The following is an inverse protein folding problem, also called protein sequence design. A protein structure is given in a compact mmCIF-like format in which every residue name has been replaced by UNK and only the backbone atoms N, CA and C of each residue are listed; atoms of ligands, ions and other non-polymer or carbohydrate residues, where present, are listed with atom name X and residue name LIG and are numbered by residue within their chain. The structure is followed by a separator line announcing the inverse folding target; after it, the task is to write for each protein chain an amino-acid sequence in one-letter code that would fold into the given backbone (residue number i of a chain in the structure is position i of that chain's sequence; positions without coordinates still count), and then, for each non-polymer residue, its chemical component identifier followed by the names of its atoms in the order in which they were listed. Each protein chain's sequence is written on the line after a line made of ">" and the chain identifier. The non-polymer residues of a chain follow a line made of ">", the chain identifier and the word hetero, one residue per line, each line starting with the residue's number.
data_IF_258936069258
#
_entry.id   IF_258936069258
#
_cell.length_a   1.000
_cell.length_b   1.000
_cell.length_c   1.000
_cell.angle_alpha   90.00
_cell.angle_beta   90.00
_cell.angle_gamma   90.00
#
_symmetry.space_group_name_H-M   'P 1'
#
loop_
_entity.id
_entity.type
_entity.pdbx_description
1 polymer ?
#
# COMPACT_ATOMS: atom_id res chain seq x y z
N UNK A 1 -17.61 17.20 -11.14
CA UNK A 1 -16.83 18.24 -11.16
C UNK A 1 -16.64 18.29 -12.60
N UNK A 2 -17.12 19.60 -13.19
CA UNK A 2 -17.01 19.84 -14.93
C UNK A 2 -16.00 20.12 -15.62
N UNK A 3 -14.73 19.55 -15.23
CA UNK A 3 -13.34 19.77 -15.57
C UNK A 3 -12.80 20.93 -15.78
N UNK A 4 -13.20 22.40 -15.63
CA UNK A 4 -12.79 23.50 -15.89
C UNK A 4 -11.67 23.94 -15.01
N UNK A 5 -10.13 24.27 -15.92
CA UNK A 5 -9.25 24.87 -15.26
C UNK A 5 -9.46 26.08 -14.60
N UNK A 6 -9.28 26.38 -13.65
CA UNK A 6 -9.01 27.41 -12.56
C UNK A 6 -7.69 28.08 -12.75
N UNK A 7 -7.64 28.98 -13.05
CA UNK A 7 -5.86 29.65 -13.07
C UNK A 7 -5.75 30.37 -11.75
N UNK A 8 -4.70 30.47 -11.05
CA UNK A 8 -4.30 31.50 -9.76
C UNK A 8 -4.94 31.04 -8.56
N UNK A 9 -5.64 29.51 -8.61
CA UNK A 9 -5.31 29.32 -7.16
C UNK A 9 -4.92 28.91 -6.39
N UNK A 10 -4.78 29.02 -4.91
CA UNK A 10 -3.65 28.30 -4.11
C UNK A 10 -3.94 26.77 -3.59
N UNK A 11 -3.16 25.98 -3.94
CA UNK A 11 -4.12 24.53 -4.09
C UNK A 11 -3.92 24.09 -2.94
N UNK A 12 -3.46 24.75 -1.99
CA UNK A 12 -3.11 23.77 -0.37
C UNK A 12 -3.45 22.52 -0.19
N UNK A 13 -5.06 22.78 -0.25
CA UNK A 13 -6.15 21.38 0.50
C UNK A 13 -6.22 20.72 -0.53
N UNK A 14 -5.67 21.17 -2.12
CA UNK A 14 -6.99 20.47 -2.85
C UNK A 14 -6.49 19.33 -3.58
N UNK A 15 -7.14 18.37 -3.62
CA UNK A 15 -6.56 16.97 -4.88
C UNK A 15 -5.96 17.08 -5.67
N UNK A 16 -4.81 16.96 -6.14
CA UNK A 16 -3.95 16.65 -7.15
C UNK A 16 -4.40 15.80 -7.92
N UNK A 17 -4.27 16.28 -9.21
CA UNK A 17 -4.21 14.72 -11.06
C UNK A 17 -3.29 15.31 -11.65
N UNK A 18 -2.22 14.55 -11.85
CA UNK A 18 -0.94 14.64 -12.81
C UNK A 18 -1.42 14.11 -13.83
N UNK A 19 -0.97 15.19 -14.40
CA UNK A 19 -1.25 15.29 -15.97
C UNK A 19 -0.39 15.10 -17.20
N UNK A 20 -0.28 14.41 -17.81
CA UNK A 20 0.79 13.91 -18.84
C UNK A 20 1.77 15.23 -19.55
N UNK A 21 0.23 15.82 -20.58
CA UNK A 21 0.33 17.06 -20.89
C UNK A 21 -0.41 18.09 -20.73
N UNK A 22 0.09 19.22 -20.61
CA UNK A 22 -0.10 20.02 -20.32
C UNK A 22 -1.47 20.47 -21.17
N UNK A 23 -2.74 20.84 -20.79
CA UNK A 23 -3.99 21.20 -21.36
C UNK A 23 -3.80 22.89 -22.21
N UNK A 24 -3.57 22.52 -23.37
CA UNK A 24 -3.50 23.90 -24.35
C UNK A 24 -4.45 24.88 -23.78
N UNK A 25 -5.73 24.45 -23.42
CA UNK A 25 -6.80 25.53 -23.40
C UNK A 25 -7.72 25.11 -22.13
N UNK A 26 -9.02 25.69 -21.61
CA UNK A 26 -9.48 25.99 -20.27
C UNK A 26 -10.44 24.39 -19.90
N UNK A 27 -10.34 23.64 -20.45
CA UNK A 27 -10.74 22.05 -20.00
C UNK A 27 -9.34 20.71 -20.43
N UNK A 28 -10.12 19.85 -19.39
CA UNK A 28 -9.36 18.72 -19.27
C UNK A 28 -9.39 17.74 -20.44
N UNK A 29 -9.20 17.40 -21.65
CA UNK A 29 -8.83 16.33 -22.61
C UNK A 29 -8.44 14.84 -22.27
N UNK A 30 -7.44 15.05 -21.37
CA UNK A 30 -6.76 13.70 -21.18
C UNK A 30 -7.26 12.91 -20.16
N UNK A 31 -7.62 11.37 -21.72
CA UNK A 31 -8.54 10.65 -20.60
C UNK A 31 -8.61 9.94 -19.29
N UNK A 32 -6.88 10.13 -18.86
CA UNK A 32 -7.08 9.67 -17.22
C UNK A 32 -7.05 10.42 -16.39
N UNK A 33 -7.26 11.78 -16.66
CA UNK A 33 -7.49 12.82 -16.16
C UNK A 33 -8.98 13.02 -16.21
N UNK A 34 -9.77 12.69 -16.92
CA UNK A 34 -11.26 12.95 -16.88
C UNK A 34 -11.82 12.08 -16.15
N UNK A 35 -10.99 10.71 -16.09
CA UNK A 35 -11.19 9.35 -14.95
C UNK A 35 -10.93 9.85 -13.64
N UNK A 36 -9.92 10.27 -13.75
CA UNK A 36 -9.62 10.60 -12.09
C UNK A 36 -10.73 11.65 -11.57
N UNK A 37 -11.04 12.71 -12.58
CA UNK A 37 -12.00 13.98 -12.37
C UNK A 37 -13.63 12.78 -11.87
N UNK A 38 -13.84 11.95 -12.90
CA UNK A 38 -14.85 11.48 -12.57
C UNK A 38 -15.05 10.34 -11.08
N UNK A 39 -13.72 10.18 -10.60
CA UNK A 39 -13.48 9.40 -9.58
C UNK A 39 -13.43 10.64 -8.43
N UNK A 40 -13.12 11.48 -8.30
CA UNK A 40 -13.44 12.50 -7.48
C UNK A 40 -14.65 13.26 -7.38
N UNK A 41 -15.59 12.95 -8.34
CA UNK A 41 -17.01 13.73 -8.37
C UNK A 41 -17.64 12.90 -7.76
N UNK A 42 -17.35 11.37 -7.71
CA UNK A 42 -18.02 9.89 -6.83
C UNK A 42 -17.52 10.30 -5.80
N UNK A 43 -16.86 10.86 -5.28
CA UNK A 43 -16.35 10.37 -4.09
C UNK A 43 -17.14 11.05 -2.79
N UNK A 44 -17.40 10.48 -1.84
CA UNK A 44 -17.67 11.33 -0.41
C UNK A 44 -17.38 12.79 -0.14
N UNK A 45 -17.86 13.61 0.02
CA UNK A 45 -17.84 14.34 0.39
C UNK A 45 -16.71 14.84 1.63
N UNK A 46 -16.75 13.84 2.86
CA UNK A 46 -16.05 13.58 4.05
C UNK A 46 -14.73 13.12 3.56
N UNK A 47 -14.13 12.54 2.48
CA UNK A 47 -13.31 11.88 2.01
C UNK A 47 -12.54 13.33 1.16
N UNK A 48 -12.98 14.38 0.06
CA UNK A 48 -12.42 15.00 -0.31
C UNK A 48 -11.25 15.74 0.22
N UNK A 49 -11.23 15.97 1.97
CA UNK A 49 -10.42 16.86 2.07
C UNK A 49 -9.51 15.78 2.59
N UNK A 50 -9.33 14.71 2.53
CA UNK A 50 -8.10 13.73 2.91
C UNK A 50 -7.96 12.93 1.61
N UNK A 51 -8.18 13.26 0.53
CA UNK A 51 -7.28 12.80 -0.59
C UNK A 51 -6.27 13.93 -0.94
N UNK A 52 -4.65 13.36 -1.18
CA UNK A 52 -3.68 14.22 -1.61
C UNK A 52 -3.47 14.05 -2.91
N UNK A 53 -3.91 13.04 -3.64
CA UNK A 53 -3.55 12.67 -5.15
C UNK A 53 -4.27 11.79 -5.52
N UNK A 54 -5.03 12.17 -7.01
CA UNK A 54 -5.62 10.89 -7.77
C UNK A 54 -4.73 10.47 -9.09
N UNK A 55 -4.07 9.49 -9.03
CA UNK A 55 -3.29 9.25 -10.96
C UNK A 55 -3.52 7.53 -10.97
N UNK A 56 -3.53 7.56 -12.35
CA UNK A 56 -3.54 5.86 -13.11
C UNK A 56 -2.25 5.70 -13.15
N UNK A 57 -1.77 4.30 -12.52
CA UNK A 57 -0.66 3.52 -12.59
C UNK A 57 -1.09 2.34 -13.74
N UNK A 58 -0.11 2.00 -14.41
CA UNK A 58 -0.07 0.61 -14.76
C UNK A 58 -0.34 -0.41 -14.34
N UNK A 59 -0.09 -0.88 -13.40
CA UNK A 59 -0.18 -2.11 -12.64
C UNK A 59 -1.55 -2.22 -11.87
N UNK A 60 -2.16 -0.93 -11.37
CA UNK A 60 -3.24 -0.69 -10.44
C UNK A 60 -4.75 0.29 -11.03
N UNK A 61 -4.64 0.69 -11.95
CA UNK A 61 -5.50 1.69 -12.71
C UNK A 61 -5.75 3.00 -11.96
N UNK A 62 -6.50 3.36 -11.58
CA UNK A 62 -7.21 4.71 -10.93
C UNK A 62 -6.77 4.12 -9.32
N UNK A 63 -5.56 5.28 -8.58
CA UNK A 63 -4.90 5.16 -7.37
C UNK A 63 -5.29 6.45 -6.45
N UNK A 64 -6.00 6.48 -5.10
CA UNK A 64 -6.12 7.49 -4.69
C UNK A 64 -5.36 7.62 -3.64
N UNK A 65 -4.38 8.77 -3.27
CA UNK A 65 -3.88 8.63 -2.21
C UNK A 65 -3.97 9.56 -1.31
N UNK A 66 -4.43 8.60 -0.16
CA UNK A 66 -5.08 9.60 0.99
C UNK A 66 -3.71 10.41 1.73
N UNK A 67 -3.99 11.71 2.48
CA UNK A 67 -2.98 12.64 3.33
C UNK A 67 -3.15 11.40 4.45
N UNK A 68 -1.51 11.06 5.08
CA UNK A 68 -1.58 10.07 6.69
C UNK A 68 -2.28 9.17 6.63
N UNK A 69 -2.55 8.47 5.07
CA UNK A 69 -3.81 7.45 4.92
C UNK A 69 -2.67 6.15 3.51
N UNK A 70 -3.79 5.11 3.76
CA UNK A 70 -3.51 4.03 2.56
C UNK A 70 -3.89 4.42 1.10
N UNK A 71 -3.29 4.63 0.11
CA UNK A 71 -3.44 4.46 -1.28
C UNK A 71 -4.57 3.43 -1.35
N UNK A 72 -5.51 3.89 -2.16
CA UNK A 72 -6.61 3.04 -2.64
C UNK A 72 -6.67 2.99 -4.28
N UNK A 73 -6.90 1.74 -4.68
CA UNK A 73 -6.84 0.99 -5.65
C UNK A 73 -7.97 0.80 -6.20
N UNK A 74 -8.32 1.50 -7.13
CA UNK A 74 -10.01 1.10 -7.93
C UNK A 74 -9.74 0.21 -8.95
N UNK A 75 -8.78 0.02 -9.78
CA UNK A 75 -8.66 -0.10 -11.18
C UNK A 75 -8.89 0.72 -11.97
N UNK A 76 -9.95 -0.18 -13.11
CA UNK A 76 -11.02 1.03 -13.58
C UNK A 76 -11.80 2.18 -13.45
N UNK A 77 -12.25 3.18 -14.56
CA UNK A 77 -13.18 3.82 -13.94
C UNK A 77 -14.75 3.38 -14.25
N UNK A 78 -15.03 1.67 -13.62
CA UNK A 78 -16.16 1.69 -13.93
C UNK A 78 -16.50 1.12 -12.53
N UNK A 79 -18.00 1.22 -11.67
CA UNK A 79 -18.80 0.69 -10.78
C UNK A 79 -18.17 2.25 -9.42
N UNK A 80 -17.74 2.91 -10.23
CA UNK A 80 -16.84 4.37 -8.73
C UNK A 80 -17.60 4.31 -7.28
N UNK A 81 -19.33 4.73 -7.72
CA UNK A 81 -19.82 5.07 -6.49
C UNK A 81 -19.71 3.88 -5.52
N UNK A 82 -19.92 2.35 -6.07
CA UNK A 82 -19.66 1.03 -5.13
C UNK A 82 -18.96 1.49 -4.82
N UNK A 83 -17.15 1.33 -5.46
CA UNK A 83 -16.12 1.23 -5.00
C UNK A 83 -15.92 2.31 -4.17
N UNK A 84 -16.53 3.39 -3.88
CA UNK A 84 -16.31 4.68 -2.95
C UNK A 84 -17.08 4.13 -1.64
N UNK A 85 -17.91 3.46 -1.73
CA UNK A 85 -18.89 2.60 -0.44
C UNK A 85 -17.97 1.75 0.07
N UNK A 86 -17.53 0.24 -0.98
CA UNK A 86 -16.41 -0.27 -0.33
C UNK A 86 -15.26 0.61 0.55
N UNK A 87 -14.28 1.18 -0.24
CA UNK A 87 -13.43 1.98 0.54
C UNK A 87 -14.06 2.57 1.56
N UNK A 88 -15.00 3.41 1.97
CA UNK A 88 -15.68 3.75 3.20
C UNK A 88 -15.62 2.89 4.27
N UNK A 89 -16.44 1.53 4.17
CA UNK A 89 -16.47 0.55 5.14
C UNK A 89 -14.93 -0.19 5.61
N UNK A 90 -14.42 -0.32 4.11
CA UNK A 90 -12.82 -1.03 4.66
C UNK A 90 -11.67 0.21 5.49
N UNK A 91 -12.35 1.58 5.21
CA UNK A 91 -11.83 2.37 6.36
C UNK A 91 -12.60 2.35 7.58
N UNK A 92 -13.19 2.05 7.31
CA UNK A 92 -14.18 2.21 8.97
C UNK A 92 -14.15 0.87 9.84
N UNK A 93 -13.61 -0.07 9.26
CA UNK A 93 -13.20 -1.50 9.80
C UNK A 93 -11.98 -1.23 10.68
N UNK A 94 -11.62 -1.34 12.43
CA UNK A 94 -10.47 -1.65 13.03
C UNK A 94 -9.61 -2.62 12.60
N UNK A 95 -10.17 -3.67 11.94
CA UNK A 95 -9.05 -4.41 11.11
C UNK A 95 -7.99 -4.30 10.09
N UNK A 96 -8.42 -3.03 9.65
CA UNK A 96 -7.94 -2.10 8.60
C UNK A 96 -6.58 -1.36 9.06
N UNK A 97 -6.51 -1.24 10.37
CA UNK A 97 -5.46 -0.28 11.19
C UNK A 97 -4.00 -0.72 10.25
N UNK A 98 -3.79 0.19 10.18
CA UNK A 98 -2.38 -0.11 9.79
C UNK A 98 -2.02 -0.92 8.14
N UNK A 99 -2.68 -0.78 7.38
CA UNK A 99 -2.83 -1.17 6.16
C UNK A 99 -2.43 0.29 5.08
N UNK A 100 -1.55 -0.26 4.49
CA UNK A 100 -0.73 0.79 3.43
C UNK A 100 -1.56 0.69 2.10
N UNK A 101 -2.47 0.09 1.84
CA UNK A 101 -3.11 0.14 0.55
C UNK A 101 -4.27 -0.70 0.93
N UNK A 102 -5.08 0.03 0.13
CA UNK A 102 -6.78 -0.53 0.05
C UNK A 102 -7.08 -1.25 -1.23
N UNK A 103 -7.55 -2.53 -1.60
CA UNK A 103 -7.89 -2.82 -3.08
C UNK A 103 -9.00 -2.87 -3.00
N UNK A 104 -10.28 -1.92 -3.66
CA UNK A 104 -11.44 -2.34 -4.21
C UNK A 104 -11.87 -1.70 -5.64
N UNK A 105 -10.86 -3.25 -6.67
CA UNK A 105 -11.02 -3.56 -8.02
C UNK A 105 -12.19 -4.24 -8.34
N UNK A 106 -12.73 -4.87 -7.20
CA UNK A 106 -14.12 -5.36 -7.21
C UNK A 106 -14.62 -4.87 -5.45
N UNK A 107 -15.39 -4.63 -5.80
CA UNK A 107 -16.31 -3.59 -5.24
C UNK A 107 -16.92 -4.81 -3.52
N UNK A 108 -17.14 -6.03 -4.37
CA UNK A 108 -17.62 -7.33 -3.70
C UNK A 108 -16.54 -7.89 -3.02
N UNK A 109 -15.76 -7.59 -3.11
CA UNK A 109 -13.92 -8.16 -2.32
C UNK A 109 -13.41 -6.98 -1.92
N UNK A 110 -13.38 -6.11 -1.30
CA UNK A 110 -12.50 -5.17 -1.04
C UNK A 110 -11.68 -5.96 -0.10
N UNK A 111 -10.00 -5.18 -0.41
CA UNK A 111 -8.99 -5.79 0.28
C UNK A 111 -8.26 -4.67 1.14
N UNK A 112 -7.53 -5.16 2.27
CA UNK A 112 -6.45 -3.98 2.74
C UNK A 112 -5.49 -4.69 2.92
N UNK A 113 -4.14 -4.25 3.21
CA UNK A 113 -3.02 -5.05 2.66
C UNK A 113 -2.08 -3.88 3.35
N UNK A 114 -0.45 -4.93 3.50
CA UNK A 114 0.52 -3.89 3.60
C UNK A 114 1.61 -3.95 2.29
N UNK A 115 2.39 -3.14 1.87
CA UNK A 115 3.38 -2.87 0.90
C UNK A 115 4.10 -1.95 0.56
N UNK A 116 5.24 -2.17 0.04
CA UNK A 116 6.55 -0.95 0.15
C UNK A 116 6.34 0.21 -0.50
N UNK A 117 5.60 -0.44 -1.72
CA UNK A 117 5.67 0.78 -2.52
C UNK A 117 4.49 1.89 -2.35
N UNK A 118 3.66 1.16 -1.82
CA UNK A 118 2.18 2.38 -1.05
C UNK A 118 2.73 3.05 -0.14
N UNK A 119 3.82 2.38 0.84
CA UNK A 119 4.61 3.69 1.69
C UNK A 119 5.13 4.35 0.88
N UNK A 120 6.00 4.33 0.26
CA UNK A 120 7.33 5.48 -0.79
C UNK A 120 6.12 6.20 -1.80
N UNK A 121 5.11 5.92 -2.29
CA UNK A 121 4.19 6.52 -2.32
C UNK A 121 3.06 7.68 -1.45
N UNK A 122 3.25 7.43 -0.69
CA UNK A 122 2.58 7.72 0.07
C UNK A 122 3.15 8.91 1.08
N UNK A 123 4.78 9.22 0.20
CA UNK A 123 5.55 10.27 0.76
C UNK A 123 6.53 9.55 2.26
N UNK A 124 5.99 8.61 2.86
CA UNK A 124 6.32 7.65 4.24
C UNK A 124 7.71 7.13 3.74
N UNK A 125 8.95 7.72 4.10
CA UNK A 125 10.13 6.83 3.49
C UNK A 125 10.55 5.64 4.57
N UNK A 126 10.39 4.51 4.15
CA UNK A 126 10.58 3.78 4.77
C UNK A 126 12.24 3.30 5.62
N UNK A 127 12.38 3.91 6.65
CA UNK A 127 13.54 4.87 6.79
C UNK A 127 13.40 4.73 8.04
N UNK A 128 13.33 3.87 9.07
CA UNK A 128 12.72 3.85 10.57
C UNK A 128 12.26 3.15 11.78
N UNK A 129 13.34 1.67 11.35
CA UNK A 129 13.87 1.42 12.29
C UNK A 129 15.23 -0.21 12.24
N UNK A 130 16.14 1.02 12.01
CA UNK A 130 17.54 -0.07 12.55
C UNK A 130 17.44 -0.51 13.74
N UNK A 131 16.30 -1.72 13.89
CA UNK A 131 16.77 -2.12 15.39
C UNK A 131 18.32 -2.41 15.48
N UNK A 132 18.99 -2.01 16.49
CA UNK A 132 20.07 -2.03 16.98
C UNK A 132 20.16 -3.54 17.46
N UNK A 133 20.82 -4.69 16.74
CA UNK A 133 21.09 -5.68 17.27
C UNK A 133 22.67 -5.76 18.19
N UNK A 134 22.18 -5.13 19.39
CA UNK A 134 23.21 -5.36 20.57
C UNK A 134 23.41 -6.55 20.67
N UNK A 135 24.79 -7.00 20.17
CA UNK A 135 25.76 -8.02 20.23
C UNK A 135 26.42 -7.79 21.87
N UNK A 136 25.52 -8.66 23.04
CA UNK A 136 26.05 -8.35 24.18
C UNK A 136 27.19 -9.71 23.83
N UNK A 137 28.37 -8.90 23.47
CA UNK A 137 29.67 -9.94 24.00
C UNK A 137 29.79 -10.29 25.68
N UNK A 138 29.91 -11.58 25.54
CA UNK A 138 30.31 -12.10 26.75
C UNK A 138 31.20 -13.67 26.80
N UNK A 139 32.34 -13.83 26.09
CA UNK A 139 33.42 -14.06 27.40
C UNK A 139 34.32 -15.50 26.51
N UNK A 140 35.78 -15.42 27.04
CA UNK A 140 35.95 -15.94 26.23
C UNK A 140 36.76 -17.41 26.25
N UNK A 141 37.30 -18.18 24.74
CA UNK A 141 38.10 -18.80 24.90
C UNK A 141 38.54 -20.43 24.96
N UNK A 142 37.81 -21.29 25.32
CA UNK A 142 39.12 -22.62 25.41
C UNK A 142 39.41 -22.94 23.85
N UNK A 143 40.38 -23.71 22.81
CA UNK A 143 40.79 -24.31 22.31
C UNK A 143 41.37 -25.40 22.52
N UNK A 144 41.15 -26.44 21.57
CA UNK A 144 41.26 -27.94 21.94
C UNK A 144 40.23 -28.76 21.09
N UNK A 145 41.24 -28.97 20.15
CA UNK A 145 40.86 -30.86 19.50
C UNK A 145 42.59 -31.07 19.21
N UNK A 146 42.92 -32.72 19.43
CA UNK A 146 41.87 -33.67 19.05
C UNK A 146 41.67 -34.93 19.03
N UNK A 147 40.91 -35.54 18.66
CA UNK A 147 41.23 -37.40 18.19
C UNK A 147 40.99 -37.99 19.59
N UNK A 148 40.34 -39.35 19.34
CA UNK A 148 41.13 -41.09 19.01
C UNK A 148 40.50 -41.76 20.00
N UNK A 149 39.50 -42.85 19.39
CA UNK A 149 39.23 -43.98 20.09
C UNK A 149 38.44 -44.30 20.89
N UNK A 150 37.81 -45.70 20.90
CA UNK A 150 37.56 -46.83 21.88
C UNK A 150 36.12 -47.05 22.64
N UNK A 151 34.93 -47.48 21.64
CA UNK A 151 34.62 -48.90 22.26
C UNK A 151 33.49 -48.55 23.46
N UNK A 152 32.28 -49.55 23.47
CA UNK A 152 31.23 -49.59 24.21
C UNK A 152 29.78 -49.74 23.51
N UNK A 153 29.69 -50.97 23.08
CA UNK A 153 28.64 -52.16 23.24
C UNK A 153 27.07 -52.08 23.39
N UNK A 154 26.39 -52.42 22.49
CA UNK A 154 25.12 -53.73 22.67
C UNK A 154 23.79 -52.56 23.33
N UNK A 155 22.98 -52.51 22.14
CA UNK A 155 22.19 -53.15 22.68
C UNK A 155 21.03 -52.69 21.00
N UNK A 156 20.51 -53.42 19.92
CA UNK A 156 20.14 -54.88 20.22
C UNK A 156 18.40 -54.95 20.15
N UNK A 157 17.67 -55.01 19.34
CA UNK A 157 16.41 -55.63 19.06
C UNK A 157 15.22 -54.68 18.22
N UNK A 158 15.40 -54.17 17.05
CA UNK A 158 14.47 -55.65 16.39
C UNK A 158 12.94 -55.58 16.69
N UNK A 159 12.26 -54.99 16.01
CA UNK A 159 10.45 -55.96 15.73
C UNK A 159 9.94 -54.89 14.24
N UNK A 160 10.08 -55.64 13.10
CA UNK A 160 9.20 -55.21 12.28
C UNK A 160 9.23 -56.12 10.66
N UNK A 161 7.51 -56.29 10.71
CA UNK A 161 7.46 -56.90 9.44
C UNK A 161 6.86 -58.24 9.93
N UNK A 162 5.24 -58.63 9.81
CA UNK A 162 4.68 -60.00 9.66
C UNK A 162 4.58 -60.07 7.75
#
# INVERSE_FOLDING_TARGET
>A
SDGTLLHEVNAGSLPIIPVRVLPGGSRVTDGAALQALALLSDAPHGLLDRIQQVASEASHGLVVQLRSGPAIYFGDGTELVAKWVAATEVLADPSSAGATYLDVTDPARPGAGVSEQAVTAAGLSPGGSQAAAGSLATGPQVTGSPSTDSQGSANQQTSTGG
#
